data_IF_208726437107
#
_entry.id   IF_208726437107
#
_cell.length_a   1.000
_cell.length_b   1.000
_cell.length_c   1.000
_cell.angle_alpha   90.00
_cell.angle_beta   90.00
_cell.angle_gamma   90.00
#
_symmetry.space_group_name_H-M   'P 1'
#
loop_
_entity.id
_entity.type
_entity.pdbx_description
1 polymer ?
#
# COMPACT_ATOMS: atom_id res chain seq x y z
N UNK A 1 -3.14 -4.28 13.80
CA UNK A 1 -2.63 -4.71 11.74
C UNK A 1 -2.71 -3.02 11.24
N UNK A 2 -1.57 -2.82 10.97
CA UNK A 2 -1.71 -0.86 10.30
C UNK A 2 -1.96 -0.78 8.81
N UNK A 3 -2.38 -0.13 8.09
CA UNK A 3 -2.21 0.33 6.69
C UNK A 3 -1.11 1.46 6.37
N UNK A 4 -0.33 0.69 5.58
CA UNK A 4 0.65 2.10 5.74
C UNK A 4 0.39 2.40 4.51
N UNK A 5 0.55 3.64 4.15
CA UNK A 5 0.05 4.84 3.31
C UNK A 5 1.55 6.35 2.60
N UNK A 6 2.35 5.11 1.77
CA UNK A 6 3.38 5.67 1.26
C UNK A 6 3.00 6.70 0.31
N UNK A 7 2.75 8.60 0.41
CA UNK A 7 2.44 9.26 -0.76
C UNK A 7 3.20 10.39 -0.24
N UNK A 8 3.79 10.98 -1.82
CA UNK A 8 4.86 12.46 -1.43
C UNK A 8 4.03 14.10 -0.88
N UNK A 9 4.75 14.99 -0.83
CA UNK A 9 3.80 15.96 -0.14
C UNK A 9 2.71 16.34 -1.64
N UNK A 10 3.42 15.96 -2.71
CA UNK A 10 2.42 16.55 -3.91
C UNK A 10 1.00 15.68 -3.73
N UNK A 11 1.22 14.00 -3.78
CA UNK A 11 -0.32 13.61 -3.15
C UNK A 11 -0.84 13.95 -2.07
N UNK A 12 -0.48 15.09 -1.69
CA UNK A 12 -1.48 14.99 -0.51
C UNK A 12 -3.06 15.18 -0.28
N UNK A 13 -3.28 15.74 -1.29
CA UNK A 13 -5.26 16.29 -1.03
C UNK A 13 -5.57 14.29 -1.67
N UNK A 14 -5.19 13.80 -2.53
CA UNK A 14 -5.25 12.50 -3.09
C UNK A 14 -4.93 11.78 -1.77
N UNK A 15 -4.11 11.29 -1.56
CA UNK A 15 -3.99 10.77 -0.29
C UNK A 15 -4.71 11.10 1.37
N UNK A 16 -5.36 12.42 1.20
CA UNK A 16 -6.44 12.37 2.34
C UNK A 16 -7.67 12.29 1.81
N UNK A 17 -8.13 12.45 0.68
CA UNK A 17 -9.24 11.58 -0.16
C UNK A 17 -9.33 10.24 0.13
N UNK A 18 -8.55 9.95 -0.02
CA UNK A 18 -8.12 7.97 0.22
C UNK A 18 -8.46 7.84 1.95
N UNK A 19 -8.11 8.44 2.52
CA UNK A 19 -7.94 8.52 4.22
C UNK A 19 -9.42 8.52 4.55
N UNK A 20 -10.28 9.56 3.64
CA UNK A 20 -11.73 9.88 4.16
C UNK A 20 -12.26 8.72 3.65
N UNK A 21 -12.35 8.14 2.18
CA UNK A 21 -13.10 6.89 1.61
C UNK A 21 -12.94 5.86 2.60
N UNK A 22 -11.67 5.67 3.46
CA UNK A 22 -11.20 5.10 4.66
C UNK A 22 -12.13 4.98 5.84
N UNK A 23 -12.45 5.64 6.09
CA UNK A 23 -13.00 6.26 7.46
C UNK A 23 -14.02 5.26 7.60
N UNK A 24 -14.79 4.59 8.90
CA UNK A 24 -15.57 3.91 8.86
C UNK A 24 -14.98 2.23 8.69
N UNK A 25 -14.29 2.31 7.51
CA UNK A 25 -13.39 0.90 7.73
C UNK A 25 -12.07 0.70 8.28
N UNK A 26 -11.16 1.76 8.39
CA UNK A 26 -9.97 1.39 8.77
C UNK A 26 -9.65 2.57 10.06
N UNK A 27 -9.17 1.89 11.30
CA UNK A 27 -9.70 3.39 12.33
C UNK A 27 -8.07 4.30 11.90
N UNK A 28 -8.52 5.18 12.43
CA UNK A 28 -7.79 6.54 11.57
C UNK A 28 -6.09 6.70 12.93
N UNK A 29 -6.29 5.34 14.19
CA UNK A 29 -4.53 5.44 14.48
C UNK A 29 -4.42 4.29 14.08
N UNK A 30 -4.70 3.41 13.08
CA UNK A 30 -3.92 2.06 12.16
C UNK A 30 -3.54 2.81 11.06
N UNK A 31 -4.00 3.51 10.90
CA UNK A 31 -3.35 4.54 9.09
C UNK A 31 -1.87 5.26 9.69
N UNK A 32 -1.02 4.71 9.28
CA UNK A 32 0.48 5.14 9.27
C UNK A 32 0.78 6.09 7.85
N UNK A 33 0.82 7.27 7.49
CA UNK A 33 1.73 7.87 6.15
C UNK A 33 2.89 8.28 6.59
N UNK A 34 3.68 8.00 5.05
CA UNK A 34 4.80 8.08 5.31
C UNK A 34 5.00 9.26 4.25
N UNK A 35 6.19 9.65 3.82
CA UNK A 35 6.34 10.53 2.89
C UNK A 35 7.68 10.17 1.99
N UNK A 36 8.75 9.94 2.79
CA UNK A 36 10.27 9.82 2.73
C UNK A 36 10.08 8.33 2.20
N UNK A 37 10.31 7.60 1.00
CA UNK A 37 10.61 5.75 1.05
C UNK A 37 11.81 5.44 2.36
N UNK A 38 12.46 5.45 2.13
CA UNK A 38 13.66 5.29 3.43
C UNK A 38 12.71 4.98 4.64
N UNK A 39 11.65 5.97 5.42
CA UNK A 39 11.46 5.93 6.43
C UNK A 39 10.12 4.74 6.46
N UNK A 40 9.38 4.75 5.22
CA UNK A 40 8.83 3.69 4.54
C UNK A 40 9.17 2.24 5.19
N UNK A 41 10.69 2.10 4.13
CA UNK A 41 11.88 0.50 4.51
C UNK A 41 11.89 0.36 5.97
N UNK A 42 11.92 1.03 6.43
CA UNK A 42 12.12 1.32 7.95
C UNK A 42 11.41 0.83 9.12
N UNK A 43 9.89 1.21 8.23
CA UNK A 43 8.83 0.64 9.19
C UNK A 43 8.29 -0.23 8.84
N UNK A 44 8.65 -0.86 7.66
CA UNK A 44 8.63 -2.17 7.40
C UNK A 44 9.22 -2.74 7.99
N UNK A 45 9.59 -2.91 9.09
CA UNK A 45 9.08 -4.50 10.23
C UNK A 45 8.42 -5.34 10.35
N UNK A 46 9.34 -6.32 11.33
CA UNK A 46 8.39 -7.63 11.47
C UNK A 46 7.34 -7.67 12.05
N UNK A 47 6.95 -6.67 12.77
CA UNK A 47 5.28 -6.35 13.47
C UNK A 47 4.04 -5.78 12.25
N UNK A 48 4.64 -5.10 11.30
CA UNK A 48 3.68 -5.28 10.37
C UNK A 48 3.73 -6.47 9.01
N UNK A 49 4.23 -7.15 9.42
CA UNK A 49 4.11 -8.75 8.64
C UNK A 49 2.43 -8.84 7.56
N UNK A 50 2.38 -8.72 6.52
CA UNK A 50 1.01 -8.80 5.85
C UNK A 50 -0.02 -7.57 5.84
N UNK A 51 0.68 -6.26 6.36
CA UNK A 51 -0.07 -5.24 6.24
C UNK A 51 -0.45 -4.74 5.24
N UNK A 52 -1.37 -4.18 4.07
CA UNK A 52 -1.51 -3.60 3.03
C UNK A 52 -0.57 -2.43 2.99
N UNK A 53 -0.20 -1.96 2.34
CA UNK A 53 0.94 -0.84 2.01
C UNK A 53 0.36 -0.12 0.44
N UNK A 54 0.35 1.19 0.72
CA UNK A 54 -0.37 1.41 -0.29
C UNK A 54 0.93 2.79 -0.97
N UNK A 55 1.43 2.54 -2.00
CA UNK A 55 2.71 3.32 -2.66
C UNK A 55 2.09 4.78 -3.79
N UNK A 56 1.95 5.44 -3.72
CA UNK A 56 1.95 6.53 -4.47
C UNK A 56 3.14 7.03 -5.13
N UNK A 57 3.70 6.68 -6.56
CA UNK A 57 4.82 6.91 -6.73
C UNK A 57 4.57 8.57 -7.74
N UNK A 58 5.41 9.47 -7.91
CA UNK A 58 5.67 10.84 -8.00
C UNK A 58 6.50 10.75 -9.51
N UNK A 59 7.75 10.14 -9.43
CA UNK A 59 7.97 10.13 -11.13
C UNK A 59 9.04 8.83 -10.84
N UNK A 60 9.62 8.64 -11.92
CA UNK A 60 10.52 6.82 -12.27
C UNK A 60 11.73 6.84 -11.18
N UNK A 61 11.87 7.82 -10.80
CA UNK A 61 13.48 7.89 -9.69
C UNK A 61 12.56 7.02 -8.48
N UNK A 62 11.31 7.32 -8.32
CA UNK A 62 10.69 7.09 -6.88
C UNK A 62 10.44 5.69 -7.29
N UNK A 63 10.33 4.76 -8.55
CA UNK A 63 10.52 3.29 -8.77
C UNK A 63 11.69 2.91 -8.44
N UNK A 64 12.66 3.52 -9.38
CA UNK A 64 14.20 3.06 -9.31
C UNK A 64 14.23 2.61 -7.97
N UNK A 65 14.31 3.80 -6.77
CA UNK A 65 14.39 3.87 -5.23
C UNK A 65 13.15 2.48 -4.92
N UNK A 66 12.57 2.08 -5.26
CA UNK A 66 11.25 1.00 -4.36
C UNK A 66 11.76 -0.46 -5.69
N UNK A 67 12.52 0.04 -6.52
CA UNK A 67 12.98 -1.25 -6.94
C UNK A 67 14.40 -1.79 -6.18
N UNK A 68 15.24 -1.01 -5.54
CA UNK A 68 15.97 -1.08 -4.71
C UNK A 68 15.75 -2.26 -3.32
N UNK A 69 14.43 -1.89 -3.11
CA UNK A 69 13.78 -2.79 -1.65
C UNK A 69 12.70 -3.26 -2.45
N UNK A 70 13.05 -4.00 -3.44
CA UNK A 70 11.57 -4.86 -4.11
C UNK A 70 11.81 -6.40 -3.26
N UNK A 71 12.56 -6.64 -2.89
CA UNK A 71 13.05 -8.24 -1.95
C UNK A 71 12.44 -7.85 -0.76
N UNK A 72 12.34 -6.59 -0.23
CA UNK A 72 11.43 -6.28 1.09
C UNK A 72 9.75 -6.19 1.01
N UNK A 73 9.49 -5.40 0.14
CA UNK A 73 8.29 -5.21 -0.44
C UNK A 73 7.62 -6.63 -0.91
N UNK A 74 8.08 -7.59 -0.92
CA UNK A 74 7.25 -9.09 -1.64
C UNK A 74 6.88 -9.64 -0.57
N UNK A 75 7.14 -9.39 1.26
CA UNK A 75 6.41 -9.09 2.34
C UNK A 75 4.93 -8.88 2.16
N UNK A 76 4.94 -7.83 1.30
CA UNK A 76 3.72 -7.06 1.97
C UNK A 76 2.70 -7.12 0.77
N UNK A 77 1.35 -6.36 1.05
CA UNK A 77 0.27 -6.50 0.27
C UNK A 77 0.20 -5.07 -0.25
N UNK A 78 0.96 -5.27 -1.46
CA UNK A 78 1.14 -3.53 -2.07
C UNK A 78 0.08 -3.10 -3.17
N UNK A 79 -0.24 -2.48 -3.00
CA UNK A 79 -1.12 -1.49 -3.83
C UNK A 79 -0.33 -0.24 -4.49
N UNK A 80 -0.10 -0.22 -5.65
CA UNK A 80 1.14 0.51 -6.27
C UNK A 80 -0.14 1.63 -6.98
N UNK A 81 0.28 3.12 -7.05
CA UNK A 81 0.23 3.72 -7.59
C UNK A 81 0.86 4.47 -8.41
N UNK A 82 0.73 4.33 -10.15
CA UNK A 82 1.74 4.73 -10.98
C UNK A 82 1.32 6.67 -11.21
N UNK A 83 2.33 7.01 -11.02
CA UNK A 83 2.27 8.72 -11.76
C UNK A 83 1.85 8.83 -13.35
N UNK A 84 1.71 7.75 -14.08
CA UNK A 84 1.57 7.95 -15.66
C UNK A 84 0.90 6.08 -15.92
N UNK A 85 0.75 6.42 -16.96
CA UNK A 85 0.65 4.93 -17.88
C UNK A 85 1.09 4.45 -19.14
N UNK A 86 2.75 5.08 -18.76
CA UNK A 86 3.42 4.49 -19.96
C UNK A 86 3.78 3.45 -19.70
N UNK A 87 4.26 2.70 -20.71
CA UNK A 87 4.21 1.28 -20.72
C UNK A 87 5.70 1.18 -19.66
N UNK A 88 6.81 1.82 -20.29
CA UNK A 88 7.96 1.67 -19.48
C UNK A 88 7.94 1.94 -17.65
N UNK A 89 6.96 2.84 -17.32
CA UNK A 89 6.92 3.05 -15.92
C UNK A 89 5.80 2.00 -15.51
N UNK A 90 4.70 1.53 -16.29
CA UNK A 90 4.18 0.20 -16.10
C UNK A 90 4.88 -0.97 -15.67
N UNK A 91 6.12 -1.14 -16.79
CA UNK A 91 6.99 -2.55 -16.89
C UNK A 91 7.76 -2.65 -15.45
N UNK A 92 8.21 -1.46 -14.72
CA UNK A 92 8.91 -1.05 -13.97
C UNK A 92 7.98 -1.07 -12.32
N UNK A 93 6.93 -0.68 -12.34
CA UNK A 93 6.08 -1.09 -11.67
C UNK A 93 5.50 -2.46 -10.94
N UNK A 94 5.14 -3.22 -12.27
CA UNK A 94 4.96 -4.81 -12.35
C UNK A 94 6.65 -5.30 -11.99
N UNK A 95 7.51 -5.13 -11.81
CA UNK A 95 8.76 -5.59 -11.11
C UNK A 95 8.35 -5.52 -9.51
N UNK A 96 8.14 -5.00 -9.29
CA UNK A 96 7.56 -4.31 -7.53
C UNK A 96 6.73 -5.92 -6.87
N UNK A 97 5.98 -6.40 -7.75
CA UNK A 97 5.17 -7.40 -7.98
C UNK A 97 3.74 -7.03 -6.89
N UNK A 98 3.11 -5.70 -7.39
CA UNK A 98 2.03 -5.05 -6.62
C UNK A 98 0.88 -6.54 -6.47
N UNK A 99 0.13 -6.35 -5.35
CA UNK A 99 -1.36 -7.08 -5.54
C UNK A 99 -1.87 -6.44 -6.51
N UNK A 100 -2.22 -4.99 -6.59
CA UNK A 100 -3.08 -4.52 -7.44
C UNK A 100 -2.24 -2.89 -7.93
N UNK A 101 -2.25 -2.85 -9.34
CA UNK A 101 -1.65 -1.75 -9.69
C UNK A 101 -3.02 -0.87 -10.54
N UNK A 102 -2.26 0.66 -10.05
CA UNK A 102 -3.24 1.70 -11.07
C UNK A 102 -2.17 2.88 -11.49
N UNK A 103 -2.79 3.41 -12.84
CA UNK A 103 -1.79 4.83 -13.18
C UNK A 103 -2.71 6.20 -13.36
N UNK A 104 -2.12 6.91 -12.90
CA UNK A 104 -3.14 8.30 -12.69
C UNK A 104 -3.42 8.69 -14.36
N UNK A 105 -4.55 9.27 -14.05
CA UNK A 105 -5.81 9.91 -12.41
C UNK A 105 -5.95 8.19 -12.27
N UNK A 106 -6.75 8.12 -10.85
CA UNK A 106 -7.39 6.85 -10.51
C UNK A 106 -8.13 7.71 -9.34
N UNK A 107 -9.50 7.09 -9.24
CA UNK A 107 -10.72 7.62 -8.06
C UNK A 107 -10.02 7.29 -6.56
N UNK A 108 -9.80 7.64 -5.47
CA UNK A 108 -9.75 7.52 -4.37
C UNK A 108 -11.04 6.44 -3.54
N UNK A 109 -12.13 6.82 -4.15
CA UNK A 109 -12.50 5.20 -3.79
C UNK A 109 -12.57 4.42 -4.64
N UNK A 110 -11.73 4.02 -5.70
CA UNK A 110 -11.76 2.70 -6.43
C UNK A 110 -10.36 2.53 -5.52
N UNK A 111 -9.30 2.92 -5.09
CA UNK A 111 -8.17 2.49 -4.37
C UNK A 111 -8.78 2.34 -2.82
N UNK A 112 -9.64 2.46 -2.34
CA UNK A 112 -10.39 2.36 -0.82
C UNK A 112 -10.98 1.20 -1.01
N UNK A 113 -11.80 0.50 -2.09
CA UNK A 113 -12.01 -0.42 -1.99
C UNK A 113 -11.65 -1.73 -2.52
N UNK A 114 -10.45 -1.36 -3.01
CA UNK A 114 -9.70 -2.49 -2.98
C UNK A 114 -8.89 -2.80 -1.55
N UNK A 115 -8.82 -1.83 -1.27
CA UNK A 115 -8.26 -1.75 0.13
C UNK A 115 -8.64 -2.53 1.39
N UNK A 116 -9.79 -2.28 1.49
CA UNK A 116 -10.89 -2.69 2.20
C UNK A 116 -11.00 -4.17 2.14
N UNK A 117 -11.00 -4.89 1.08
CA UNK A 117 -11.32 -6.20 0.52
C UNK A 117 -10.33 -6.60 0.90
N UNK A 118 -8.67 -6.38 0.38
CA UNK A 118 -7.25 -6.91 1.16
C UNK A 118 -7.59 -6.53 2.95
N UNK A 119 -8.20 -6.02 3.81
CA UNK A 119 -8.27 -5.69 5.13
C UNK A 119 -8.85 -6.46 5.80
N UNK A 120 -10.19 -6.88 4.84
CA UNK A 120 -11.52 -7.77 5.52
C UNK A 120 -10.80 -9.48 5.18
N UNK A 121 -10.33 -9.26 3.79
CA UNK A 121 -9.49 -10.65 3.49
C UNK A 121 -8.24 -11.34 4.86
N UNK A 122 -7.41 -10.20 4.67
CA UNK A 122 -6.39 -10.76 6.45
C UNK A 122 -7.32 -10.98 7.63
N UNK A 123 -7.85 -10.21 8.27
CA UNK A 123 -8.78 -10.24 9.04
C UNK A 123 -9.92 -11.58 9.35
N UNK A 124 -10.63 -11.88 8.14
CA UNK A 124 -11.17 -13.71 7.67
C UNK A 124 -9.48 -14.46 8.07
N UNK A 125 -8.43 -14.28 7.70
CA UNK A 125 -7.72 -15.35 7.36
C UNK A 125 -7.00 -15.63 8.91
N UNK A 126 -6.74 -14.30 9.68
CA UNK A 126 -5.95 -14.50 11.26
C UNK A 126 -7.20 -14.96 12.07
N UNK A 127 -8.88 -14.74 11.98
CA UNK A 127 -9.65 -15.29 13.03
C UNK A 127 -9.82 -16.84 12.61
N UNK A 128 -9.69 -16.88 11.29
CA UNK A 128 -9.61 -18.62 11.15
C UNK A 128 -8.35 -19.47 11.40
N UNK A 129 -7.10 -19.21 11.34
CA UNK A 129 -5.79 -19.27 12.05
C UNK A 129 -5.99 -19.51 13.76
N UNK A 130 -6.61 -18.39 14.11
CA UNK A 130 -6.68 -18.24 15.90
C UNK A 130 -7.48 -19.64 16.32
N UNK A 131 -8.84 -20.14 14.90
CA UNK A 131 -9.32 -21.02 15.67
C UNK A 131 -8.73 -22.48 15.52
N UNK A 132 -7.75 -22.71 14.33
CA UNK A 132 -6.86 -23.83 14.65
C UNK A 132 -5.74 -24.23 15.47
N UNK A 133 -5.25 -23.50 15.83
CA UNK A 133 -4.34 -22.93 17.14
C UNK A 133 -4.91 -23.51 18.50
N UNK A 134 -6.34 -23.95 18.53
CA UNK A 134 -6.87 -24.00 19.84
C UNK A 134 -7.12 -25.20 20.15
N UNK A 135 -5.30 -26.14 20.21
CA UNK A 135 -5.35 -27.41 20.57
C UNK A 135 -4.24 -27.50 21.72
#
# INVERSE_FOLDING_TARGET
MKLIIYASNTNRDHSLALVRALTGFVARKDIEKQVIITDLINDLDSDTWGSPVIIYTRQDDDLDQLLEYARQLLNYRVVLVLHDDKMTTLAKGHKLRPRVLFSQPVDPATIAAVIIRIWAGVAKKADKLSQVCQF
#
